data_IF_807958155706
#
_entry.id   IF_807958155706
#
_cell.length_a   1.000
_cell.length_b   1.000
_cell.length_c   1.000
_cell.angle_alpha   90.00
_cell.angle_beta   90.00
_cell.angle_gamma   90.00
#
_symmetry.space_group_name_H-M   'P 1'
#
loop_
_entity.id
_entity.type
_entity.pdbx_description
1 polymer ?
#
# COMPACT_ATOMS: atom_id res chain seq x y z
N UNK A 1 -9.28 18.38 -15.70
CA UNK A 1 -10.36 18.14 -17.14
C UNK A 1 -10.36 17.44 -17.81
N UNK A 2 -11.15 16.27 -18.36
CA UNK A 2 -10.69 15.26 -19.31
C UNK A 2 -11.98 14.03 -19.55
N UNK A 3 -12.19 13.39 -19.74
CA UNK A 3 -12.76 12.15 -20.11
C UNK A 3 -12.04 10.76 -19.51
N UNK A 4 -13.28 10.21 -19.33
CA UNK A 4 -13.07 8.80 -18.84
C UNK A 4 -12.87 7.76 -19.93
N UNK A 5 -11.74 6.88 -20.01
CA UNK A 5 -11.91 5.81 -20.72
C UNK A 5 -12.23 4.47 -20.37
N UNK A 6 -13.52 4.41 -20.43
CA UNK A 6 -14.40 3.04 -20.07
C UNK A 6 -13.97 1.65 -20.28
N UNK A 7 -13.53 1.63 -21.64
CA UNK A 7 -13.15 0.66 -22.42
C UNK A 7 -11.73 -0.05 -22.20
N UNK A 8 -11.18 0.84 -21.76
CA UNK A 8 -9.44 0.57 -21.28
C UNK A 8 -9.33 0.42 -19.54
N UNK A 9 -11.20 -0.32 -18.77
CA UNK A 9 -10.65 -0.04 -17.99
C UNK A 9 -9.91 -1.38 -17.00
N UNK A 10 -9.10 -1.75 -15.47
CA UNK A 10 -8.83 -2.68 -15.66
C UNK A 10 -9.33 -2.87 -13.88
N UNK A 11 -9.41 -4.23 -13.64
CA UNK A 11 -9.76 -4.16 -12.26
C UNK A 11 -7.94 -4.54 -11.34
N UNK A 12 -8.08 -4.20 -10.15
CA UNK A 12 -7.20 -4.73 -9.67
C UNK A 12 -6.99 -5.91 -8.71
N UNK A 13 -6.79 -7.24 -8.55
CA UNK A 13 -6.95 -8.11 -8.03
C UNK A 13 -6.29 -8.08 -6.62
N UNK A 14 -7.43 -8.83 -5.71
CA UNK A 14 -6.35 -8.61 -4.30
C UNK A 14 -6.51 -7.76 -3.78
N UNK A 15 -7.65 -6.93 -3.67
CA UNK A 15 -8.14 -5.59 -2.29
C UNK A 15 -9.07 -6.20 -1.54
N UNK A 16 -8.58 -5.54 -0.76
CA UNK A 16 -9.68 -5.60 0.64
C UNK A 16 -10.10 -4.24 1.03
N UNK A 17 -11.41 -3.91 1.20
CA UNK A 17 -12.01 -2.82 2.09
C UNK A 17 -12.66 -3.41 3.13
N UNK A 18 -12.61 -2.57 3.93
CA UNK A 18 -13.11 -2.97 6.04
C UNK A 18 -13.65 -4.68 6.09
N UNK A 19 -12.41 -5.13 5.67
CA UNK A 19 -12.08 -6.90 5.70
C UNK A 19 -12.68 -7.76 4.91
N UNK A 20 -13.45 -7.00 3.82
CA UNK A 20 -13.97 -7.86 2.77
C UNK A 20 -13.11 -7.57 1.69
N UNK A 21 -13.04 -9.48 0.90
CA UNK A 21 -12.41 -9.13 -0.02
C UNK A 21 -12.95 -8.47 -1.74
N UNK A 22 -12.01 -7.95 -2.76
CA UNK A 22 -12.69 -7.08 -4.10
C UNK A 22 -12.04 -7.02 -4.76
N UNK A 23 -11.93 -6.36 -5.48
CA UNK A 23 -10.90 -5.21 -6.60
C UNK A 23 -11.05 -3.67 -6.66
N UNK A 24 -9.86 -3.05 -7.21
CA UNK A 24 -10.13 -1.19 -6.83
C UNK A 24 -9.94 -1.66 -8.50
N UNK A 25 -11.12 -0.78 -8.65
CA UNK A 25 -11.75 -0.12 -10.38
C UNK A 25 -9.95 0.88 -10.84
N UNK A 26 -9.56 0.79 -11.78
CA UNK A 26 -9.06 1.64 -12.17
C UNK A 26 -9.23 1.96 -13.54
N UNK A 27 -9.46 3.13 -14.28
CA UNK A 27 -9.88 3.60 -15.35
C UNK A 27 -9.32 4.74 -15.74
N UNK A 28 -8.85 4.91 -17.01
CA UNK A 28 -8.19 6.00 -17.78
C UNK A 28 -8.55 6.92 -17.86
N UNK A 29 -8.47 8.11 -17.70
CA UNK A 29 -8.74 9.41 -17.73
C UNK A 29 -7.87 10.16 -19.29
N UNK A 30 -8.28 10.58 -19.82
CA UNK A 30 -7.84 11.60 -20.88
C UNK A 30 -7.89 12.96 -20.60
N UNK A 31 -6.74 13.12 -20.42
CA UNK A 31 -6.81 14.72 -20.28
C UNK A 31 -7.16 15.36 -21.71
N UNK A 32 -7.66 17.24 -20.66
CA UNK A 32 -7.65 17.69 -22.17
C UNK A 32 -6.32 18.09 -22.99
N UNK A 33 -4.92 17.81 -22.75
CA UNK A 33 -3.75 18.60 -23.00
C UNK A 33 -3.57 16.79 -23.66
N UNK A 34 -4.38 15.78 -23.73
CA UNK A 34 -4.26 14.36 -24.63
C UNK A 34 -3.25 13.71 -23.66
N UNK A 35 -3.03 13.60 -22.33
CA UNK A 35 -2.18 12.99 -21.64
C UNK A 35 -3.97 11.81 -20.91
N UNK A 36 -3.45 10.76 -20.76
CA UNK A 36 -3.42 9.70 -20.56
C UNK A 36 -3.08 9.62 -18.94
N UNK A 37 -3.43 9.43 -17.28
CA UNK A 37 -3.39 9.33 -16.35
C UNK A 37 -4.49 8.13 -15.64
N UNK A 38 -3.77 7.08 -14.81
CA UNK A 38 -4.62 5.83 -14.11
C UNK A 38 -5.90 6.54 -13.15
N UNK A 39 -6.65 6.73 -13.28
CA UNK A 39 -7.60 6.54 -12.30
C UNK A 39 -8.16 5.93 -11.63
N UNK A 40 -7.69 5.51 -9.86
CA UNK A 40 -8.26 4.65 -9.02
C UNK A 40 -9.65 5.21 -8.71
N UNK A 41 -10.55 4.82 -9.16
CA UNK A 41 -11.98 5.35 -8.91
C UNK A 41 -12.18 4.75 -7.43
N UNK A 42 -11.90 3.50 -7.30
CA UNK A 42 -12.18 3.27 -6.13
C UNK A 42 -12.44 1.47 -5.69
N UNK A 43 -13.07 0.96 -4.95
CA UNK A 43 -13.27 -0.54 -4.42
C UNK A 43 -14.97 -1.24 -4.62
N UNK A 44 -14.41 -2.20 -5.44
CA UNK A 44 -15.97 -2.84 -5.47
C UNK A 44 -15.57 -4.54 -4.89
N UNK A 45 -16.84 -5.07 -4.63
CA UNK A 45 -16.93 -6.28 -3.89
C UNK A 45 -16.42 -7.47 -5.22
N UNK A 46 -16.02 -8.81 -4.69
CA UNK A 46 -15.51 -9.45 -5.17
C UNK A 46 -16.56 -10.59 -6.06
N UNK A 47 -18.02 -10.64 -5.70
CA UNK A 47 -18.95 -10.72 -6.60
C UNK A 47 -18.66 -10.23 -8.41
N UNK A 48 -18.40 -8.94 -8.35
CA UNK A 48 -17.99 -8.73 -9.50
C UNK A 48 -17.02 -9.46 -10.55
N UNK A 49 -17.37 -9.77 -11.61
CA UNK A 49 -16.07 -10.59 -12.42
C UNK A 49 -15.26 -9.37 -13.42
N UNK A 50 -14.14 -9.44 -13.90
CA UNK A 50 -13.38 -8.78 -14.63
C UNK A 50 -13.86 -8.37 -15.82
N UNK A 51 -14.45 -9.76 -16.76
CA UNK A 51 -14.91 -9.74 -17.71
C UNK A 51 -16.38 -9.21 -17.82
N UNK A 52 -16.98 -9.11 -16.92
CA UNK A 52 -18.68 -8.83 -16.85
C UNK A 52 -19.03 -7.32 -17.11
N UNK A 53 -20.26 -6.87 -17.42
CA UNK A 53 -20.99 -6.30 -17.02
C UNK A 53 -21.09 -5.47 -15.49
N UNK A 54 -20.74 -4.69 -15.02
CA UNK A 54 -20.77 -4.04 -13.25
C UNK A 54 -21.74 -2.77 -13.29
N UNK A 55 -22.93 -3.35 -13.71
CA UNK A 55 -24.08 -2.34 -13.29
C UNK A 55 -23.91 -1.55 -11.75
N UNK A 56 -23.98 0.24 -12.03
CA UNK A 56 -24.03 0.97 -11.15
C UNK A 56 -22.31 0.90 -10.61
N UNK A 57 -21.51 0.48 -11.09
CA UNK A 57 -19.93 0.43 -12.16
C UNK A 57 -19.28 1.83 -12.57
N UNK A 58 -19.85 1.99 -13.03
CA UNK A 58 -20.16 2.71 -14.74
C UNK A 58 -19.48 4.69 -14.26
N UNK A 59 -18.09 5.04 -15.35
CA UNK A 59 -17.50 5.65 -15.00
C UNK A 59 -18.29 6.94 -15.94
N UNK A 60 -18.48 8.15 -15.05
CA UNK A 60 -19.01 9.02 -15.75
C UNK A 60 -19.10 9.67 -16.85
N UNK A 61 -19.59 9.82 -17.79
CA UNK A 61 -19.70 10.14 -19.67
C UNK A 61 -19.26 11.22 -19.56
N UNK A 62 -18.70 11.56 -20.48
CA UNK A 62 -18.23 12.92 -20.97
C UNK A 62 -17.29 13.66 -20.72
N UNK A 63 -17.21 15.42 -20.72
CA UNK A 63 -16.42 16.13 -20.16
C UNK A 63 -16.24 16.36 -18.88
N UNK A 64 -15.36 15.91 -17.61
CA UNK A 64 -15.55 16.31 -16.28
C UNK A 64 -14.63 16.68 -15.66
N UNK A 65 -14.44 16.97 -14.35
CA UNK A 65 -13.57 17.38 -13.87
C UNK A 65 -13.39 16.72 -12.48
N UNK A 66 -12.00 15.96 -12.08
CA UNK A 66 -11.78 15.00 -11.33
C UNK A 66 -10.83 16.03 -10.05
N UNK A 67 -10.98 15.38 -8.88
CA UNK A 67 -10.45 15.56 -7.72
C UNK A 67 -9.95 14.66 -7.03
N UNK A 68 -7.99 14.48 -7.03
CA UNK A 68 -7.80 13.29 -6.09
C UNK A 68 -6.62 13.72 -5.61
N UNK A 69 -5.49 12.38 -5.17
CA UNK A 69 -4.62 12.56 -4.88
C UNK A 69 -3.62 11.92 -6.20
N UNK A 70 -2.38 12.60 -6.67
CA UNK A 70 -1.47 11.82 -7.62
C UNK A 70 -0.72 11.14 -6.62
N UNK A 71 -0.21 9.85 -7.01
CA UNK A 71 0.68 9.29 -6.54
C UNK A 71 1.48 8.55 -7.34
N UNK A 72 2.77 8.28 -7.18
CA UNK A 72 3.69 7.69 -8.14
C UNK A 72 3.16 6.31 -8.46
N UNK A 73 3.54 5.99 -9.92
CA UNK A 73 3.03 4.05 -10.63
C UNK A 73 4.13 3.59 -9.27
N UNK A 74 3.94 2.48 -8.60
CA UNK A 74 4.54 1.50 -8.51
C UNK A 74 5.01 0.51 -9.24
N UNK A 75 6.29 0.61 -9.71
CA UNK A 75 6.87 -0.75 -10.69
C UNK A 75 6.79 -1.91 -9.96
N UNK A 76 6.79 -3.19 -10.53
CA UNK A 76 6.90 -4.18 -9.75
C UNK A 76 8.49 -4.64 -8.95
N UNK A 77 8.16 -4.86 -7.87
CA UNK A 77 9.64 -4.95 -6.97
C UNK A 77 9.74 -6.16 -6.51
N UNK A 78 10.53 -7.16 -6.47
CA UNK A 78 10.82 -8.22 -5.58
C UNK A 78 9.61 -9.61 -6.63
N UNK A 79 9.58 -10.53 -5.50
CA UNK A 79 9.46 -12.16 -5.98
C UNK A 79 7.95 -11.93 -6.53
N UNK A 80 6.97 -11.01 -6.76
CA UNK A 80 5.88 -10.79 -7.09
C UNK A 80 5.42 -11.07 -8.37
N UNK A 81 4.37 -12.37 -8.52
CA UNK A 81 4.44 -12.78 -10.19
C UNK A 81 3.80 -11.72 -10.65
N UNK A 82 4.48 -11.58 -11.84
CA UNK A 82 4.33 -10.09 -13.21
C UNK A 82 2.72 -10.69 -14.29
N UNK A 83 2.15 -9.79 -14.14
CA UNK A 83 1.11 -9.76 -14.98
C UNK A 83 1.23 -10.73 -16.48
N UNK A 84 0.99 -10.93 -17.33
CA UNK A 84 1.59 -11.29 -18.22
C UNK A 84 1.82 -10.11 -19.58
N UNK A 85 2.93 -10.44 -20.03
CA UNK A 85 3.42 -9.39 -21.08
C UNK A 85 2.21 -8.97 -22.42
N UNK A 86 2.36 -9.95 -22.74
CA UNK A 86 1.16 -9.74 -23.82
C UNK A 86 -0.34 -9.74 -23.69
N UNK A 87 -1.29 -9.47 -24.60
CA UNK A 87 -2.92 -9.49 -24.76
C UNK A 87 -3.31 -8.14 -24.22
N UNK A 88 -4.23 -8.20 -24.25
CA UNK A 88 -5.50 -7.17 -23.34
C UNK A 88 -5.76 -7.71 -21.94
N UNK A 89 -5.31 -7.47 -21.11
CA UNK A 89 -6.11 -7.73 -19.66
C UNK A 89 -6.91 -6.75 -18.82
N UNK A 90 -8.40 -7.46 -18.79
CA UNK A 90 -9.13 -6.92 -17.95
C UNK A 90 -8.74 -6.59 -16.75
N UNK A 91 -8.22 -7.27 -16.15
CA UNK A 91 -7.46 -7.63 -14.50
C UNK A 91 -5.54 -7.67 -14.65
N UNK A 92 -5.71 -6.62 -13.40
CA UNK A 92 -3.74 -6.30 -12.75
C UNK A 92 -3.97 -7.19 -11.68
N UNK A 93 -2.71 -7.43 -11.08
CA UNK A 93 -2.01 -7.71 -10.14
C UNK A 93 -1.89 -6.76 -9.05
N UNK A 94 -1.30 -5.67 -9.64
CA UNK A 94 -1.51 -4.29 -8.77
C UNK A 94 -1.45 -3.39 -10.22
N UNK A 95 -1.37 -1.65 -9.78
CA UNK A 95 -1.99 -0.83 -10.29
C UNK A 95 -0.48 -0.45 -11.14
N UNK A 96 -0.25 -1.14 -12.27
CA UNK A 96 1.19 -1.21 -13.16
C UNK A 96 1.01 -0.47 -14.37
N UNK A 97 0.78 0.77 -14.21
CA UNK A 97 0.76 2.10 -15.31
C UNK A 97 1.43 1.47 -16.36
N UNK A 98 2.78 1.04 -16.58
CA UNK A 98 3.26 0.99 -17.50
C UNK A 98 2.55 -0.13 -18.59
N UNK A 99 2.04 -1.22 -17.28
CA UNK A 99 1.55 -2.73 -18.44
C UNK A 99 0.19 -1.91 -18.79
N UNK A 100 -0.41 -0.99 -18.44
CA UNK A 100 -2.03 -0.43 -18.97
C UNK A 100 -1.56 0.35 -20.44
N UNK A 101 -0.68 1.30 -19.85
CA UNK A 101 -0.42 2.49 -21.32
C UNK A 101 -0.10 1.00 -22.78
N UNK A 102 0.61 -0.41 -22.85
CA UNK A 102 0.33 -1.24 -23.92
C UNK A 102 -0.57 -1.50 -23.89
N UNK A 103 -1.59 -1.20 -23.45
CA UNK A 103 -2.73 -1.67 -23.69
C UNK A 103 -3.61 -0.72 -24.55
N UNK A 104 -3.51 0.87 -24.56
CA UNK A 104 -4.32 2.22 -24.83
C UNK A 104 -3.51 2.41 -26.11
N UNK A 105 -4.09 3.29 -27.13
CA UNK A 105 -3.30 4.19 -28.36
C UNK A 105 -3.00 5.77 -27.85
N UNK A 106 -3.25 5.98 -26.53
CA UNK A 106 -2.90 7.41 -26.03
C UNK A 106 -1.48 7.48 -25.34
N UNK A 107 -0.95 8.10 -24.87
CA UNK A 107 0.68 8.31 -23.82
C UNK A 107 -0.34 8.80 -22.32
N UNK A 108 0.36 8.06 -21.65
CA UNK A 108 -0.15 7.88 -20.23
C UNK A 108 1.41 8.13 -18.97
N UNK A 109 0.36 9.20 -18.05
CA UNK A 109 1.81 9.89 -17.23
C UNK A 109 2.06 8.16 -16.58
N UNK A 110 3.01 8.13 -15.51
CA UNK A 110 3.51 7.26 -14.90
C UNK A 110 3.12 7.39 -13.63
N UNK A 111 1.76 7.80 -13.44
CA UNK A 111 1.25 8.15 -12.11
C UNK A 111 -0.39 7.82 -12.02
N UNK A 112 -0.62 7.31 -11.29
CA UNK A 112 -1.98 7.34 -10.47
C UNK A 112 -3.17 8.06 -9.89
N UNK A 113 -4.04 8.56 -10.39
CA UNK A 113 -4.57 9.50 -9.26
C UNK A 113 -5.82 8.85 -8.31
N UNK A 114 -5.45 8.78 -7.29
CA UNK A 114 -6.92 8.39 -6.69
C UNK A 114 -7.80 9.14 -6.09
N UNK A 115 -9.33 8.74 -6.44
CA UNK A 115 -10.02 10.06 -6.58
C UNK A 115 -10.60 10.28 -4.97
N UNK A 116 -10.82 11.67 -4.57
CA UNK A 116 -11.26 12.25 -3.44
C UNK A 116 -12.54 11.78 -2.67
N UNK A 117 -12.77 11.27 -1.96
CA UNK A 117 -14.24 10.45 -1.03
C UNK A 117 -15.12 11.75 -1.11
N UNK A 118 -14.79 13.32 -1.01
CA UNK A 118 -15.64 14.02 -1.37
C UNK A 118 -16.23 14.27 -2.54
N UNK A 119 -15.42 13.85 -3.85
CA UNK A 119 -16.40 13.76 -5.27
C UNK A 119 -17.45 12.57 -5.64
N UNK A 120 -17.92 11.89 -4.69
CA UNK A 120 -18.66 10.46 -5.05
C UNK A 120 -19.14 10.77 -3.88
N UNK A 121 -20.98 10.27 -4.56
CA UNK A 121 -22.30 9.96 -3.61
C UNK A 121 -21.97 9.03 -2.20
N UNK A 122 -22.48 8.80 -0.87
CA UNK A 122 -22.13 8.22 -0.14
C UNK A 122 -23.02 6.70 -0.60
N UNK A 123 -22.14 5.87 -0.79
CA UNK A 123 -23.06 4.18 -0.93
C UNK A 123 -22.53 3.79 -2.25
N UNK A 124 -22.43 5.06 -3.42
CA UNK A 124 -22.46 4.72 -4.86
C UNK A 124 -20.78 3.83 -5.26
N UNK A 125 -21.11 3.07 -5.91
CA UNK A 125 -19.99 2.35 -6.45
C UNK A 125 -19.53 2.75 -7.70
N UNK A 126 -17.86 2.70 -7.90
CA UNK A 126 -16.75 1.76 -7.19
C UNK A 126 -17.05 3.10 -5.51
N UNK A 127 -16.87 1.61 -4.16
CA UNK A 127 -16.62 2.92 -2.90
C UNK A 127 -15.29 3.42 -3.09
N UNK A 128 -15.16 5.13 -2.99
CA UNK A 128 -13.95 5.64 -2.97
C UNK A 128 -13.33 5.13 -1.55
N UNK A 129 -12.00 4.93 -2.34
CA UNK A 129 -10.68 4.76 -0.72
C UNK A 129 -10.46 6.44 -0.35
N UNK A 130 -10.49 5.73 1.04
CA UNK A 130 -10.14 6.88 1.81
C UNK A 130 -8.40 7.69 1.39
N UNK A 131 -8.57 8.66 1.41
CA UNK A 131 -6.89 8.96 0.76
C UNK A 131 -5.35 9.07 2.34
N UNK A 132 -5.01 8.29 2.35
CA UNK A 132 -3.66 8.18 3.09
C UNK A 132 -3.67 9.85 4.26
N UNK A 133 -3.67 9.93 5.03
CA UNK A 133 -3.31 11.09 6.44
C UNK A 133 -2.27 11.54 5.36
N UNK A 134 -2.53 13.21 5.47
CA UNK A 134 -0.97 13.98 5.16
C UNK A 134 -0.52 14.24 6.76
N UNK A 135 0.03 13.27 7.22
CA UNK A 135 0.88 13.47 8.52
C UNK A 135 2.44 13.21 8.91
N UNK A 136 2.60 14.13 9.46
CA UNK A 136 4.50 13.66 10.13
C UNK A 136 4.79 12.40 10.25
N UNK A 137 3.86 11.13 10.31
CA UNK A 137 4.42 10.14 10.07
C UNK A 137 4.72 9.22 11.56
N UNK A 138 5.82 8.78 12.14
CA UNK A 138 5.50 7.92 13.64
C UNK A 138 6.81 8.45 13.79
N UNK A 139 7.46 9.38 13.11
CA UNK A 139 8.87 10.17 13.62
C UNK A 139 8.96 10.32 14.85
N UNK A 140 7.90 11.11 15.71
CA UNK A 140 8.19 11.48 17.29
C UNK A 140 7.81 10.35 17.93
N UNK A 141 7.47 8.95 17.45
CA UNK A 141 7.48 7.72 18.81
C UNK A 141 8.61 6.99 18.41
N UNK A 142 8.98 7.13 17.47
CA UNK A 142 10.70 6.71 16.73
C UNK A 142 11.85 7.80 17.62
N UNK A 143 11.86 8.60 16.96
CA UNK A 143 12.73 9.44 18.09
C UNK A 143 12.57 9.44 19.65
N UNK A 144 10.86 9.26 20.50
CA UNK A 144 11.43 9.13 21.71
C UNK A 144 11.89 7.69 22.19
N UNK A 145 11.99 6.92 21.16
CA UNK A 145 11.45 5.36 21.37
C UNK A 145 13.88 5.29 21.43
N UNK A 146 14.16 6.23 20.26
CA UNK A 146 15.89 6.27 20.63
C UNK A 146 16.29 6.90 21.61
N UNK A 147 15.86 7.89 21.96
CA UNK A 147 16.22 8.79 23.57
C UNK A 147 15.88 7.39 24.54
N UNK A 148 14.60 6.36 24.77
CA UNK A 148 14.60 5.66 25.94
C UNK A 148 15.81 4.67 25.67
N UNK A 149 16.26 4.37 24.62
CA UNK A 149 17.02 2.94 24.45
C UNK A 149 18.16 3.77 24.62
N UNK A 150 18.85 4.70 24.50
CA UNK A 150 20.00 5.76 24.48
C UNK A 150 20.35 6.08 25.96
N UNK A 151 19.30 6.31 26.68
CA UNK A 151 18.87 6.78 28.32
C UNK A 151 19.46 5.44 28.76
N UNK A 152 18.81 4.13 28.45
CA UNK A 152 19.06 2.68 28.94
C UNK A 152 20.69 2.39 28.97
N UNK A 153 21.44 2.72 27.63
CA UNK A 153 22.22 2.34 27.56
C UNK A 153 23.51 3.13 27.99
N UNK A 154 23.46 4.43 28.12
CA UNK A 154 24.09 5.53 29.21
C UNK A 154 24.00 5.24 30.53
N UNK A 155 22.69 4.86 31.13
CA UNK A 155 22.76 4.47 32.45
C UNK A 155 22.88 3.56 33.10
N UNK A 156 22.50 2.25 32.00
CA UNK A 156 22.91 0.88 32.39
C UNK A 156 23.90 0.00 32.28
N UNK A 157 24.67 0.76 31.10
CA UNK A 157 26.27 0.38 30.96
C UNK A 157 27.21 0.67 31.84
N UNK A 158 27.34 1.92 32.65
CA UNK A 158 28.00 1.96 34.05
C UNK A 158 27.63 1.33 34.59
N UNK A 159 26.56 1.43 34.92
CA UNK A 159 26.19 0.73 36.42
C UNK A 159 26.50 -0.84 35.88
N UNK A 160 26.49 -1.30 34.81
CA UNK A 160 26.54 -3.20 34.75
C UNK A 160 28.44 -2.92 34.85
N UNK A 161 29.11 -2.02 34.26
CA UNK A 161 30.54 -2.13 34.36
C UNK A 161 31.00 -1.86 36.03
N UNK A 162 30.27 -0.82 37.18
CA UNK A 162 30.46 -0.63 38.11
C UNK A 162 30.40 -1.91 39.07
N UNK A 163 28.93 -2.72 38.64
CA UNK A 163 28.84 -3.56 39.21
C UNK A 163 30.00 -5.23 39.21
N UNK A 164 30.15 -5.11 38.03
CA UNK A 164 31.51 -5.91 38.02
C UNK A 164 32.75 -5.83 38.62
N UNK A 165 33.28 -4.19 38.29
CA UNK A 165 34.03 -3.95 38.80
C UNK A 165 34.30 -3.71 40.54
N UNK A 166 33.15 -3.88 41.12
CA UNK A 166 32.92 -3.96 42.73
C UNK A 166 32.89 -5.36 42.98
N UNK A 167 33.31 -6.95 42.14
CA UNK A 167 33.29 -8.05 42.61
C UNK A 167 31.88 -8.55 42.91
N UNK A 168 30.97 -8.34 42.78
CA UNK A 168 29.57 -8.45 43.26
C UNK A 168 28.67 -9.55 42.20
N UNK A 169 29.64 -9.91 40.84
CA UNK A 169 29.83 -10.33 39.75
C UNK A 169 29.94 -12.06 39.70
N UNK A 170 30.54 -12.78 41.13
CA UNK A 170 31.22 -13.87 41.41
C UNK A 170 30.42 -14.66 42.51
N UNK A 171 29.50 -14.30 42.41
CA UNK A 171 28.42 -16.37 43.28
C UNK A 171 28.27 -17.47 41.84
N UNK A 172 29.04 -17.83 41.12
CA UNK A 172 29.45 -19.09 40.62
C UNK A 172 28.29 -20.33 41.57
N UNK A 173 27.18 -20.83 41.10
CA UNK A 173 26.37 -21.95 41.99
C UNK A 173 27.88 -22.75 42.02
N UNK A 174 27.94 -23.32 43.48
CA UNK A 174 28.72 -23.98 43.74
C UNK A 174 28.12 -25.19 43.33
N UNK A 175 28.78 -26.11 41.96
CA UNK A 175 28.00 -27.14 41.92
C UNK A 175 28.76 -28.34 43.34
N UNK A 176 27.65 -28.43 43.79
CA UNK A 176 28.15 -29.83 44.81
C UNK A 176 28.68 -31.06 44.05
N UNK A 177 30.07 -30.95 44.38
CA UNK A 177 31.37 -31.80 43.77
C UNK A 177 30.88 -33.47 44.60
N UNK A 178 29.66 -33.72 45.38
CA UNK A 178 28.84 -34.58 46.35
C UNK A 178 27.77 -35.59 45.66
N UNK A 179 27.62 -35.20 44.33
CA UNK A 179 26.83 -35.82 43.26
C UNK A 179 27.98 -37.03 42.75
N UNK A 180 29.64 -36.79 42.80
CA UNK A 180 29.85 -37.87 41.95
C UNK A 180 31.05 -39.22 42.48
N UNK A 181 30.60 -38.83 43.75
CA UNK A 181 30.93 -40.54 44.74
C UNK A 181 29.90 -41.03 45.10
N UNK A 182 28.65 -41.25 44.75
CA UNK A 182 27.89 -42.02 44.40
C UNK A 182 27.59 -43.45 43.11
N UNK A 183 28.38 -43.31 42.15
CA UNK A 183 28.52 -44.46 41.66
C UNK A 183 29.62 -45.50 41.82
#
# INVERSE_FOLDING_TARGET
TGEYRPEDEVLIRNRTFEGSPGWWVVTPFVTDDGWGVAVNRGWIPRFFEADELRPGTEAATGRIEIVGMIQPARLAEGFQVADPEEGRLSSLGRPDVARLAQQVDYDMSPVIVRIAPATVEAGALPTPLELPPIGAGPHLSYAAQWFIFSTIALVGYPLILRRIASGEASSSPEWDDELLERV
#
